data_IF_713815457060
#
_entry.id   IF_713815457060
#
_cell.length_a   1.000
_cell.length_b   1.000
_cell.length_c   1.000
_cell.angle_alpha   90.00
_cell.angle_beta   90.00
_cell.angle_gamma   90.00
#
_symmetry.space_group_name_H-M   'P 1'
#
loop_
_entity.id
_entity.type
_entity.pdbx_description
1 polymer ?
#
# COMPACT_ATOMS: atom_id res chain seq x y z
N UNK A 1 -13.61 4.65 -16.90
CA UNK A 1 -11.77 4.22 -16.77
C UNK A 1 -11.63 3.20 -15.94
N UNK A 2 -10.57 2.48 -16.68
CA UNK A 2 -10.67 0.90 -15.49
C UNK A 2 -9.73 1.91 -14.35
N UNK A 3 -9.72 1.41 -12.82
CA UNK A 3 -9.23 1.75 -12.11
C UNK A 3 -8.35 0.67 -11.52
N UNK A 4 -6.69 0.81 -11.14
CA UNK A 4 -5.68 -0.59 -10.71
C UNK A 4 -5.90 -0.01 -8.82
N UNK A 5 -5.76 -0.81 -8.02
CA UNK A 5 -6.25 -0.84 -6.95
C UNK A 5 -4.60 -1.27 -5.91
N UNK A 6 -3.70 -0.82 -6.03
CA UNK A 6 -2.13 -0.88 -5.82
C UNK A 6 -1.90 -1.71 -4.53
N UNK A 7 -2.77 -1.82 -3.18
CA UNK A 7 -3.25 -2.40 -2.67
C UNK A 7 -3.48 -4.23 -2.54
N UNK A 8 -4.56 -4.07 -3.38
CA UNK A 8 -4.64 -5.48 -4.01
C UNK A 8 -3.88 -6.09 -4.49
N UNK A 9 -3.60 -5.44 -5.11
CA UNK A 9 -1.93 -6.15 -6.25
C UNK A 9 -1.08 -6.32 -5.62
N UNK A 10 -0.47 -5.69 -4.72
CA UNK A 10 0.49 -6.43 -3.62
C UNK A 10 0.12 -7.62 -2.53
N UNK A 11 -1.55 -7.28 -2.28
CA UNK A 11 -2.10 -8.44 -1.15
C UNK A 11 -2.47 -9.55 -2.39
N UNK A 12 -2.12 -9.52 -3.81
CA UNK A 12 -2.32 -10.81 -4.52
C UNK A 12 -0.61 -11.34 -4.90
N UNK A 13 0.14 -10.46 -4.54
CA UNK A 13 1.67 -10.74 -4.62
C UNK A 13 1.81 -11.73 -3.60
N UNK A 14 1.63 -11.43 -2.16
CA UNK A 14 1.35 -12.06 -1.10
C UNK A 14 1.17 -13.57 -0.71
N UNK A 15 -0.33 -13.21 -1.40
CA UNK A 15 -1.10 -14.42 -1.70
C UNK A 15 -0.15 -15.36 -2.93
N UNK A 16 0.01 -15.29 -3.48
CA UNK A 16 1.15 -16.24 -4.18
C UNK A 16 2.40 -16.73 -3.71
N UNK A 17 3.20 -15.95 -2.80
CA UNK A 17 3.68 -15.99 -2.24
C UNK A 17 3.35 -17.16 -0.96
N UNK A 18 2.07 -17.11 -0.54
CA UNK A 18 1.76 -17.74 0.54
C UNK A 18 1.07 -19.50 -0.01
N UNK A 19 1.36 -19.39 -1.09
CA UNK A 19 0.56 -20.94 -1.85
C UNK A 19 1.66 -21.92 -2.64
N UNK A 20 1.92 -22.83 -2.80
CA UNK A 20 2.80 -23.56 -3.26
C UNK A 20 2.99 -23.45 -5.00
N UNK A 21 3.87 -22.23 -5.08
CA UNK A 21 3.83 -21.75 -6.47
C UNK A 21 5.46 -21.88 -6.29
N UNK A 22 5.81 -22.63 -7.29
CA UNK A 22 7.19 -22.45 -8.09
C UNK A 22 7.88 -21.43 -9.14
N UNK A 23 9.05 -20.96 -9.06
CA UNK A 23 9.31 -20.51 -10.09
C UNK A 23 9.73 -21.46 -11.72
N UNK A 24 9.02 -20.59 -12.78
CA UNK A 24 8.99 -21.04 -14.01
C UNK A 24 8.20 -20.33 -14.80
N UNK A 25 9.34 -20.59 -15.91
CA UNK A 25 8.93 -19.69 -17.31
C UNK A 25 7.50 -20.27 -18.22
N UNK A 26 7.21 -21.19 -17.73
CA UNK A 26 6.33 -22.49 -18.95
C UNK A 26 5.41 -22.74 -18.05
N UNK A 27 4.13 -23.56 -18.29
CA UNK A 27 2.84 -23.20 -17.17
C UNK A 27 1.71 -21.49 -18.09
N UNK A 28 1.10 -21.95 -16.72
CA UNK A 28 0.14 -20.90 -17.02
C UNK A 28 0.94 -19.37 -16.47
N UNK A 29 2.06 -19.62 -15.92
CA UNK A 29 2.86 -18.37 -15.26
C UNK A 29 2.30 -17.55 -14.01
N UNK A 30 1.18 -17.76 -13.72
CA UNK A 30 0.39 -16.86 -12.66
C UNK A 30 -0.04 -17.82 -11.51
N UNK A 31 0.55 -18.70 -11.23
CA UNK A 31 0.42 -19.34 -10.36
C UNK A 31 -0.97 -20.30 -10.00
N UNK A 32 -2.15 -20.40 -11.44
CA UNK A 32 -2.79 -21.01 -11.45
C UNK A 32 -2.33 -23.23 -11.45
N UNK A 33 -1.74 -22.63 -12.15
CA UNK A 33 -1.26 -24.41 -12.31
C UNK A 33 0.22 -24.62 -11.45
N UNK A 34 0.00 -23.79 -10.44
CA UNK A 34 1.13 -23.81 -9.13
C UNK A 34 2.96 -23.49 -9.95
N UNK A 35 2.88 -22.98 -10.99
CA UNK A 35 3.69 -22.39 -11.97
C UNK A 35 3.71 -20.73 -12.03
N UNK A 36 4.56 -20.33 -11.48
CA UNK A 36 4.70 -18.04 -12.27
C UNK A 36 6.01 -18.05 -12.27
N UNK A 37 6.12 -16.44 -13.32
CA UNK A 37 7.59 -16.39 -13.24
C UNK A 37 6.94 -14.55 -12.85
N UNK A 38 8.36 -13.71 -12.89
CA UNK A 38 8.25 -12.50 -12.54
C UNK A 38 7.46 -11.77 -13.17
N UNK A 39 6.95 -11.85 -14.71
CA UNK A 39 6.26 -10.75 -15.04
C UNK A 39 4.68 -11.35 -15.39
N UNK A 40 4.50 -12.70 -15.24
CA UNK A 40 3.12 -13.18 -15.38
C UNK A 40 2.68 -13.14 -13.70
N UNK A 41 3.31 -13.22 -12.44
CA UNK A 41 3.16 -12.78 -11.05
C UNK A 41 2.23 -11.62 -11.04
N UNK A 42 3.00 -10.14 -11.85
CA UNK A 42 2.85 -9.13 -11.99
C UNK A 42 1.63 -8.74 -13.16
N UNK A 43 1.20 -9.52 -13.72
CA UNK A 43 0.27 -9.49 -14.46
C UNK A 43 -0.81 -9.86 -13.79
N UNK A 44 -1.12 -10.89 -13.06
CA UNK A 44 -2.11 -11.95 -12.56
C UNK A 44 -2.36 -11.03 -11.28
N UNK A 45 -1.36 -10.50 -10.66
CA UNK A 45 -1.62 -9.20 -9.51
C UNK A 45 -2.82 -8.36 -9.74
N UNK A 46 -2.18 -7.74 -11.04
CA UNK A 46 -2.76 -6.23 -11.49
C UNK A 46 -3.75 -6.41 -12.14
N UNK A 47 -3.82 -7.42 -12.93
CA UNK A 47 -5.26 -8.39 -13.59
C UNK A 47 -6.80 -8.52 -12.11
N UNK A 48 -6.40 -8.93 -11.25
CA UNK A 48 -6.85 -9.00 -9.85
C UNK A 48 -7.14 -7.87 -9.05
N UNK A 49 -6.29 -6.82 -9.42
CA UNK A 49 -6.64 -5.31 -8.61
C UNK A 49 -7.35 -4.53 -9.10
N UNK A 50 -7.85 -4.78 -11.22
CA UNK A 50 -8.75 -4.16 -12.04
C UNK A 50 -8.20 -3.81 -13.04
N UNK A 51 -7.06 -4.15 -13.55
CA UNK A 51 -6.24 -3.55 -14.90
C UNK A 51 -7.16 -4.52 -16.29
N UNK A 52 -6.91 -3.92 -17.18
CA UNK A 52 -7.34 -4.37 -18.24
C UNK A 52 -7.02 -5.93 -18.60
N UNK A 53 -7.45 -6.91 -19.87
CA UNK A 53 -6.93 -7.97 -20.01
C UNK A 53 -5.83 -7.68 -21.40
N UNK A 54 -4.65 -8.00 -21.46
CA UNK A 54 -3.93 -8.22 -22.34
C UNK A 54 -4.52 -9.29 -23.60
N UNK A 55 -5.57 -9.97 -23.09
CA UNK A 55 -5.79 -10.96 -23.86
C UNK A 55 -4.48 -12.17 -23.74
N UNK A 56 -3.50 -12.57 -23.09
CA UNK A 56 -2.28 -13.08 -23.09
C UNK A 56 -1.54 -12.45 -21.78
N UNK A 57 -0.80 -13.47 -21.17
CA UNK A 57 -0.14 -13.52 -19.89
C UNK A 57 1.42 -13.17 -20.63
N UNK A 58 1.30 -11.79 -19.98
CA UNK A 58 2.50 -10.88 -20.74
C UNK A 58 4.09 -11.55 -20.40
N UNK A 59 4.90 -10.85 -20.65
CA UNK A 59 6.76 -11.22 -20.75
C UNK A 59 6.48 -9.89 -19.94
N UNK A 60 7.96 -9.30 -19.63
CA UNK A 60 8.68 -8.49 -19.13
C UNK A 60 8.51 -7.65 -20.37
N UNK A 61 9.22 -8.16 -21.86
CA UNK A 61 9.28 -6.75 -22.91
C UNK A 61 8.21 -6.21 -22.95
N UNK A 62 6.86 -6.81 -23.30
CA UNK A 62 5.16 -6.51 -23.56
C UNK A 62 5.09 -5.64 -22.19
N UNK A 63 5.33 -5.69 -21.00
CA UNK A 63 4.76 -5.35 -19.76
C UNK A 63 4.90 -3.90 -19.77
N UNK A 64 5.49 -2.92 -20.43
CA UNK A 64 5.70 -1.66 -20.72
C UNK A 64 4.91 -0.75 -20.87
N UNK A 65 4.25 -1.56 -22.44
CA UNK A 65 2.97 -1.13 -22.99
C UNK A 65 1.93 -1.14 -22.40
N UNK A 66 1.48 -2.06 -22.11
CA UNK A 66 0.65 -2.68 -21.06
C UNK A 66 0.11 -1.97 -19.79
N UNK A 67 1.33 -1.48 -19.16
CA UNK A 67 1.45 -0.67 -17.74
C UNK A 67 1.03 0.71 -18.22
N UNK A 68 0.94 0.99 -19.49
CA UNK A 68 0.98 2.72 -19.76
C UNK A 68 -0.25 2.32 -20.59
N UNK A 69 -0.88 2.06 -21.10
CA UNK A 69 -2.60 1.42 -21.41
C UNK A 69 -3.26 1.20 -19.84
N UNK A 70 -2.59 0.70 -18.59
CA UNK A 70 -3.53 0.82 -17.15
C UNK A 70 -2.88 1.84 -16.81
N UNK A 71 -2.41 2.91 -16.82
CA UNK A 71 -2.50 4.21 -16.43
C UNK A 71 -0.76 4.38 -15.85
N UNK A 72 0.02 3.32 -15.91
CA UNK A 72 1.38 3.34 -15.34
C UNK A 72 2.04 5.10 -15.95
N UNK A 73 2.99 5.54 -15.43
CA UNK A 73 3.75 6.22 -16.17
C UNK A 73 5.16 5.91 -16.01
N UNK A 74 6.19 5.73 -17.07
CA UNK A 74 7.66 5.80 -16.70
C UNK A 74 8.20 6.80 -16.20
N UNK A 75 8.82 6.91 -14.83
CA UNK A 75 9.28 7.88 -13.76
C UNK A 75 10.81 7.47 -13.39
N UNK A 76 11.16 7.09 -13.95
CA UNK A 76 12.95 6.55 -14.09
C UNK A 76 13.09 5.26 -14.91
N UNK A 77 14.50 6.02 -16.08
CA UNK A 77 14.89 4.97 -17.01
C UNK A 77 16.16 5.09 -16.68
N UNK A 78 17.48 4.33 -16.33
CA UNK A 78 18.22 3.92 -15.95
C UNK A 78 19.06 5.25 -15.08
N UNK A 79 18.09 5.38 -14.32
CA UNK A 79 18.51 6.54 -13.23
C UNK A 79 17.86 6.86 -12.14
N UNK A 80 18.48 7.24 -11.23
CA UNK A 80 17.93 6.87 -9.32
C UNK A 80 16.26 7.83 -9.52
N UNK A 81 15.51 7.38 -8.75
CA UNK A 81 14.34 8.21 -8.58
C UNK A 81 13.92 7.15 -7.21
N UNK A 82 13.25 8.29 -6.59
CA UNK A 82 12.43 7.75 -5.11
C UNK A 82 11.35 6.53 -5.61
N UNK A 83 11.44 5.50 -4.97
CA UNK A 83 11.19 4.66 -5.00
C UNK A 83 9.28 4.36 -4.02
N UNK A 84 8.31 4.42 -4.32
CA UNK A 84 7.22 3.81 -3.03
C UNK A 84 6.84 2.65 -3.67
N UNK A 85 6.01 2.54 -2.64
CA UNK A 85 4.63 1.60 -1.94
C UNK A 85 4.19 1.44 -3.74
N UNK A 86 3.99 -0.05 -4.46
CA UNK A 86 3.18 0.54 -5.83
C UNK A 86 4.01 0.28 -6.71
N UNK A 87 5.21 1.26 -6.93
CA UNK A 87 5.66 1.07 -8.16
C UNK A 87 6.36 -0.08 -8.74
N UNK A 88 6.53 -0.15 -9.93
CA UNK A 88 6.77 -1.55 -10.78
C UNK A 88 8.07 -1.33 -11.46
N UNK A 89 8.75 -2.16 -10.93
CA UNK A 89 10.34 -2.08 -11.66
C UNK A 89 10.38 -2.85 -13.02
N UNK A 90 11.11 -2.61 -13.70
CA UNK A 90 11.73 -3.67 -15.24
C UNK A 90 12.75 -3.56 -15.48
N UNK A 91 13.46 -4.81 -15.41
CA UNK A 91 15.46 -4.66 -15.96
C UNK A 91 15.35 -5.44 -16.80
N UNK A 92 16.39 -4.98 -17.90
CA UNK A 92 16.24 -5.84 -19.06
C UNK A 92 15.87 -4.26 -20.09
N UNK A 93 17.04 -4.60 -20.80
CA UNK A 93 16.94 -2.89 -21.72
C UNK A 93 15.62 -3.43 -22.54
N UNK A 94 14.57 -2.44 -22.91
CA UNK A 94 13.82 -2.77 -23.85
C UNK A 94 14.26 -3.03 -25.40
N UNK A 95 13.95 -3.95 -25.99
CA UNK A 95 13.84 -5.06 -26.91
C UNK A 95 15.15 -6.29 -26.77
N UNK A 96 15.31 -6.44 -25.77
CA UNK A 96 16.44 -7.71 -25.19
C UNK A 96 15.83 -7.94 -23.59
N UNK A 97 14.42 -7.84 -22.62
CA UNK A 97 13.94 -8.43 -21.66
C UNK A 97 13.17 -9.17 -22.07
N UNK A 98 13.20 -9.76 -23.04
CA UNK A 98 12.75 -11.10 -23.28
C UNK A 98 13.35 -12.33 -22.35
N UNK A 99 12.32 -13.41 -21.95
CA UNK A 99 12.94 -14.76 -21.45
C UNK A 99 13.81 -14.62 -20.31
N UNK A 100 15.03 -14.86 -20.22
CA UNK A 100 16.08 -14.65 -18.71
C UNK A 100 16.62 -13.12 -19.23
N UNK A 101 16.50 -12.43 -20.24
CA UNK A 101 16.51 -11.29 -20.25
C UNK A 101 16.40 -9.93 -19.50
N UNK A 102 15.49 -10.75 -18.66
CA UNK A 102 14.80 -9.35 -18.25
C UNK A 102 14.05 -9.96 -16.74
N UNK A 103 13.69 -9.30 -15.94
CA UNK A 103 13.03 -9.41 -14.18
C UNK A 103 12.08 -7.94 -14.06
N UNK A 104 11.44 -8.41 -13.38
CA UNK A 104 10.06 -7.61 -12.62
C UNK A 104 9.09 -8.07 -11.48
N UNK A 105 9.34 -6.76 -10.83
CA UNK A 105 8.28 -6.82 -9.48
C UNK A 105 8.00 -5.83 -8.91
N UNK A 106 7.06 -5.71 -7.89
CA UNK A 106 6.66 -4.54 -7.28
C UNK A 106 7.28 -4.19 -5.75
N UNK A 107 7.27 -2.50 -5.39
CA UNK A 107 7.78 -2.52 -4.81
C UNK A 107 6.67 -2.21 -3.21
N UNK A 108 7.51 -3.02 -2.68
CA UNK A 108 6.28 -3.19 -1.43
C UNK A 108 6.82 -1.44 -0.27
N UNK A 109 7.89 -1.09 -0.12
CA UNK A 109 7.98 0.26 0.20
C UNK A 109 9.22 0.73 -0.36
N UNK A 110 9.90 1.89 -0.40
CA UNK A 110 11.28 2.24 -0.63
C UNK A 110 12.05 1.89 -0.79
N UNK A 111 12.29 0.51 -0.64
CA UNK A 111 13.68 -0.21 -0.54
C UNK A 111 13.05 -1.62 -0.85
N UNK A 112 12.20 -2.56 -0.35
CA UNK A 112 11.85 -3.12 -0.54
C UNK A 112 11.07 -4.15 -1.63
N UNK A 113 11.04 -4.98 -2.57
CA UNK A 113 10.42 -5.53 -3.91
C UNK A 113 9.71 -6.48 -3.41
N UNK A 114 8.31 -7.31 -4.19
CA UNK A 114 8.03 -8.38 -3.72
C UNK A 114 8.18 -8.80 -4.94
N UNK A 115 8.60 -10.29 -5.60
CA UNK A 115 8.76 -10.75 -7.06
C UNK A 115 9.05 -12.30 -7.27
N UNK A 116 8.53 -12.45 -8.38
CA UNK A 116 8.58 -14.46 -8.20
C UNK A 116 9.93 -14.63 -9.27
N UNK A 117 10.63 -15.69 -8.45
CA UNK A 117 11.98 -15.49 -8.89
C UNK A 117 12.77 -16.83 -8.91
N UNK A 118 14.03 -17.00 -9.56
CA UNK A 118 14.38 -18.74 -9.66
C UNK A 118 15.08 -18.98 -8.02
N UNK A 119 15.47 -17.80 -7.46
CA UNK A 119 16.62 -17.72 -6.43
C UNK A 119 15.70 -18.76 -4.98
N UNK A 120 14.76 -18.06 -5.14
CA UNK A 120 13.76 -18.08 -4.16
C UNK A 120 12.73 -19.23 -4.43
N UNK A 121 12.96 -19.82 -5.17
CA UNK A 121 11.86 -20.99 -6.61
C UNK A 121 10.13 -20.23 -6.39
N UNK A 122 10.13 -19.07 -6.37
CA UNK A 122 8.78 -18.22 -6.03
C UNK A 122 9.01 -17.00 -5.42
N UNK A 123 7.50 -16.62 -5.02
CA UNK A 123 7.32 -15.25 -5.05
C UNK A 123 8.02 -15.07 -3.47
N UNK A 124 8.94 -14.12 -3.16
CA UNK A 124 9.31 -13.49 -2.01
C UNK A 124 9.52 -11.77 -2.01
N UNK A 125 9.85 -11.43 -0.88
CA UNK A 125 10.32 -10.33 -0.76
C UNK A 125 11.90 -10.04 -0.38
N UNK A 126 12.80 -8.65 -1.40
CA UNK A 126 13.69 -8.74 -1.09
C UNK A 126 13.87 -7.30 -1.16
N UNK A 127 15.02 -6.90 -1.01
CA UNK A 127 15.72 -5.79 -0.92
C UNK A 127 16.25 -4.97 -2.32
N UNK A 128 15.48 -4.28 -3.07
CA UNK A 128 15.72 -4.15 -4.45
C UNK A 128 17.40 -3.42 -4.80
N UNK A 129 17.75 -2.87 -4.30
CA UNK A 129 19.49 -1.99 -4.36
C UNK A 129 20.39 -3.75 -4.68
N UNK A 130 19.83 -4.72 -3.21
CA UNK A 130 20.81 -5.70 -3.24
C UNK A 130 20.77 -6.58 -4.05
N UNK A 131 19.37 -7.18 -4.17
CA UNK A 131 18.69 -7.59 -5.55
C UNK A 131 19.37 -7.35 -7.41
N UNK A 132 19.49 -6.23 -7.44
CA UNK A 132 19.57 -5.27 -8.66
C UNK A 132 21.36 -5.50 -8.46
N UNK A 133 22.34 -5.33 -7.45
CA UNK A 133 23.47 -5.40 -7.61
C UNK A 133 24.09 -6.70 -7.56
N UNK A 134 23.68 -7.72 -7.22
CA UNK A 134 23.24 -9.15 -7.30
C UNK A 134 22.71 -9.89 -8.57
N UNK A 135 22.52 -9.01 -9.49
CA UNK A 135 21.93 -9.38 -10.91
C UNK A 135 22.87 -8.72 -11.68
N UNK A 136 23.74 -8.35 -11.66
CA UNK A 136 24.92 -7.12 -12.30
C UNK A 136 24.61 -5.94 -12.85
N UNK A 137 23.80 -5.19 -11.77
CA UNK A 137 23.25 -3.92 -12.09
C UNK A 137 22.11 -3.92 -13.45
N UNK A 138 21.05 -4.51 -13.73
CA UNK A 138 20.87 -4.55 -15.11
C UNK A 138 20.15 -3.04 -15.41
N UNK A 139 19.97 -2.46 -16.42
CA UNK A 139 19.18 -1.74 -17.25
C UNK A 139 17.80 -1.64 -16.70
N UNK A 140 17.34 -0.46 -16.35
CA UNK A 140 16.02 -0.85 -15.28
C UNK A 140 15.19 0.52 -15.57
N UNK A 141 13.68 0.52 -15.89
CA UNK A 141 12.71 1.19 -16.08
C UNK A 141 12.07 0.74 -14.69
N UNK A 142 11.54 2.15 -14.08
CA UNK A 142 10.42 2.45 -13.20
C UNK A 142 9.31 2.84 -13.02
N UNK A 143 8.18 2.18 -12.82
CA UNK A 143 6.77 2.61 -13.74
C UNK A 143 5.99 2.99 -12.15
N UNK A 144 5.34 3.98 -12.36
CA UNK A 144 4.57 3.91 -11.24
C UNK A 144 2.86 4.63 -11.57
N UNK A 145 2.21 4.00 -10.91
CA UNK A 145 0.79 4.27 -11.50
C UNK A 145 0.28 5.85 -10.93
N UNK A 146 -0.77 6.35 -12.58
CA UNK A 146 -1.02 7.75 -12.02
C UNK A 146 -2.85 7.64 -12.94
N UNK A 147 -2.97 6.01 -13.89
CA UNK A 147 -4.08 6.15 -13.91
C UNK A 147 -5.55 5.92 -13.38
N UNK A 148 -6.38 7.22 -13.98
CA UNK A 148 -7.81 7.81 -13.21
C UNK A 148 -7.09 8.29 -11.57
N UNK A 149 -5.87 9.26 -11.36
CA UNK A 149 -5.78 9.82 -10.38
C UNK A 149 -6.01 9.35 -9.27
N UNK A 150 -5.72 8.50 -8.56
CA UNK A 150 -5.86 6.97 -7.49
C UNK A 150 -6.93 7.71 -7.15
N UNK A 151 -8.57 7.23 -7.68
CA UNK A 151 -10.03 7.57 -7.42
C UNK A 151 -9.79 8.23 -6.26
N UNK A 152 -9.82 9.03 -5.67
CA UNK A 152 -9.01 9.60 -4.35
C UNK A 152 -9.94 8.45 -3.05
N UNK A 153 -8.49 7.73 -2.93
CA UNK A 153 -8.86 6.77 -1.81
C UNK A 153 -9.17 7.28 -0.31
N UNK A 154 -10.76 7.52 -0.02
CA UNK A 154 -11.54 8.61 0.36
C UNK A 154 -10.55 8.66 1.81
N UNK A 155 -10.00 9.73 2.17
CA UNK A 155 -9.05 9.25 3.29
C UNK A 155 -9.32 9.14 4.16
N UNK A 156 -10.76 8.68 4.11
CA UNK A 156 -11.67 8.35 5.29
C UNK A 156 -12.34 7.21 5.17
N UNK A 157 -11.83 6.51 4.18
CA UNK A 157 -12.26 4.64 4.17
C UNK A 157 -10.65 3.90 4.57
N UNK A 158 -11.46 2.96 5.70
CA UNK A 158 -10.54 2.37 6.57
C UNK A 158 -11.09 0.49 6.05
N UNK A 159 -9.87 0.34 5.60
CA UNK A 159 -9.72 -1.35 5.20
C UNK A 159 -9.81 -2.24 6.18
N UNK A 160 -10.59 -3.68 6.98
CA UNK A 160 -10.30 -4.24 7.28
C UNK A 160 -8.84 -5.37 7.17
N UNK A 161 -7.97 -5.41 7.84
CA UNK A 161 -6.85 -6.32 7.60
C UNK A 161 -6.77 -6.80 9.07
N UNK A 162 -6.93 -8.15 9.00
CA UNK A 162 -6.72 -9.61 9.58
C UNK A 162 -6.21 -10.80 9.70
N UNK A 163 -7.49 -11.85 9.79
CA UNK A 163 -6.68 -12.77 8.72
C UNK A 163 -7.83 -13.38 7.81
N UNK A 164 -7.75 -14.12 7.02
CA UNK A 164 -8.34 -14.56 5.67
C UNK A 164 -9.26 -15.52 6.93
N UNK A 165 -10.76 -15.27 6.17
CA UNK A 165 -12.11 -15.99 6.53
C UNK A 165 -12.62 -15.25 8.27
N UNK A 166 -12.00 -14.17 8.80
CA UNK A 166 -12.00 -14.14 9.81
C UNK A 166 -12.12 -12.35 10.07
N UNK A 167 -13.15 -12.24 10.84
CA UNK A 167 -13.39 -10.62 11.27
C UNK A 167 -12.75 -9.73 12.51
N UNK A 168 -13.01 -8.86 12.67
CA UNK A 168 -12.69 -8.30 13.96
C UNK A 168 -13.63 -7.37 14.64
N UNK A 169 -13.37 -7.71 16.45
CA UNK A 169 -14.52 -7.24 17.04
C UNK A 169 -14.66 -5.15 16.92
N UNK A 170 -15.01 -4.84 16.71
CA UNK A 170 -15.44 -3.37 17.56
C UNK A 170 -15.94 -3.06 18.53
N UNK A 171 -15.57 -1.89 19.05
CA UNK A 171 -16.05 -1.73 20.35
C UNK A 171 -17.51 -0.42 20.13
N UNK A 172 -18.02 -0.27 21.40
CA UNK A 172 -18.80 1.06 21.68
C UNK A 172 -18.18 2.64 22.02
N UNK A 173 -18.74 3.30 21.80
CA UNK A 173 -17.86 4.53 22.74
C UNK A 173 -17.71 4.76 24.13
N UNK A 174 -17.90 3.17 24.88
CA UNK A 174 -17.42 3.30 26.42
C UNK A 174 -16.21 1.72 26.26
N UNK A 175 -15.75 1.44 25.29
CA UNK A 175 -14.99 0.71 24.56
C UNK A 175 -15.33 -0.70 24.89
N UNK A 176 -16.82 -1.12 25.41
CA UNK A 176 -17.13 -2.55 25.29
C UNK A 176 -16.80 -2.97 24.10
N UNK A 177 -17.11 -4.50 23.82
CA UNK A 177 -17.06 -5.07 22.38
C UNK A 177 -18.77 -5.28 21.83
N UNK A 178 -18.95 -4.64 20.65
CA UNK A 178 -20.06 -4.95 20.11
C UNK A 178 -20.09 -6.24 19.37
N UNK A 179 -21.20 -6.64 20.27
CA UNK A 179 -21.15 -8.47 19.91
C UNK A 179 -21.68 -8.59 18.61
N UNK A 180 -21.40 -9.82 17.76
CA UNK A 180 -21.61 -10.07 16.16
C UNK A 180 -20.86 -9.16 15.27
N UNK A 181 -20.28 -7.71 15.97
CA UNK A 181 -19.55 -6.83 14.78
C UNK A 181 -18.39 -7.89 14.00
N UNK A 182 -17.54 -8.36 14.49
CA UNK A 182 -16.61 -9.68 13.88
C UNK A 182 -17.38 -10.02 12.32
N UNK A 183 -18.33 -10.60 12.10
CA UNK A 183 -19.65 -11.01 11.41
C UNK A 183 -19.35 -10.12 10.28
N UNK A 184 -19.47 -8.67 10.76
CA UNK A 184 -19.63 -7.23 9.40
C UNK A 184 -18.07 -6.89 9.21
N UNK A 185 -17.11 -6.72 10.37
CA UNK A 185 -15.69 -6.15 10.44
C UNK A 185 -15.38 -7.49 9.55
N UNK A 186 -15.34 -8.40 8.43
CA UNK A 186 -14.46 -8.76 7.85
C UNK A 186 -13.21 -8.59 7.40
N UNK A 187 -12.09 -9.28 7.49
CA UNK A 187 -10.82 -9.11 6.36
C UNK A 187 -11.33 -8.68 5.19
N UNK A 188 -10.50 -7.57 4.33
CA UNK A 188 -11.08 -7.03 3.20
C UNK A 188 -12.53 -6.35 2.67
N UNK A 189 -13.19 -5.78 3.78
CA UNK A 189 -14.28 -5.02 3.88
C UNK A 189 -13.55 -3.62 4.25
N UNK A 190 -14.42 -2.66 3.44
CA UNK A 190 -13.86 -1.35 3.58
C UNK A 190 -15.18 -0.72 4.34
N UNK A 191 -14.65 0.49 4.91
CA UNK A 191 -15.68 1.21 6.03
C UNK A 191 -15.67 3.01 6.33
N UNK A 192 -16.43 3.64 5.94
CA UNK A 192 -16.15 5.05 6.71
C UNK A 192 -15.55 5.29 8.24
N UNK A 193 -14.58 5.93 8.12
CA UNK A 193 -14.08 6.35 9.31
C UNK A 193 -14.30 7.91 9.35
N UNK A 194 -15.45 8.38 10.17
CA UNK A 194 -15.38 9.66 10.93
C UNK A 194 -14.26 10.26 11.58
N UNK A 195 -13.55 10.01 12.04
CA UNK A 195 -12.87 10.53 12.87
C UNK A 195 -11.73 9.37 14.15
N UNK A 196 -10.60 9.92 14.43
CA UNK A 196 -10.09 8.72 15.41
C UNK A 196 -10.00 9.13 16.82
N UNK A 197 -10.18 8.17 17.30
CA UNK A 197 -10.41 8.18 18.66
C UNK A 197 -9.14 7.38 19.49
N UNK A 198 -9.44 7.62 20.80
CA UNK A 198 -8.47 6.32 21.97
C UNK A 198 -9.52 5.73 22.80
N UNK A 199 -9.65 4.00 22.73
CA UNK A 199 -10.55 3.48 23.17
C UNK A 199 -9.55 2.10 24.04
N UNK A 200 -9.94 2.18 25.09
CA UNK A 200 -9.36 1.25 25.80
C UNK A 200 -6.95 1.21 25.44
N UNK A 201 -6.64 2.66 25.55
CA UNK A 201 -5.72 3.05 25.27
C UNK A 201 -4.94 2.82 23.90
N UNK A 202 -5.91 2.11 23.09
CA UNK A 202 -5.39 1.78 21.80
C UNK A 202 -6.23 3.09 20.64
N UNK A 203 -5.66 3.56 19.80
CA UNK A 203 -6.38 4.16 18.44
C UNK A 203 -7.31 3.14 17.98
N UNK A 204 -8.83 4.23 17.69
CA UNK A 204 -9.78 3.79 17.00
C UNK A 204 -10.41 4.42 15.67
N UNK A 205 -11.14 3.92 14.74
CA UNK A 205 -11.66 4.94 13.98
C UNK A 205 -13.22 4.34 14.45
N UNK A 206 -13.96 5.71 14.48
CA UNK A 206 -15.03 5.77 14.25
C UNK A 206 -16.04 5.54 13.15
N UNK A 207 -16.62 4.11 13.32
CA UNK A 207 -17.41 3.60 11.54
C UNK A 207 -18.53 4.42 11.64
N UNK A 208 -19.01 5.57 12.51
CA UNK A 208 -20.56 6.00 12.65
C UNK A 208 -21.40 6.29 11.51
N UNK A 209 -20.65 6.63 10.26
CA UNK A 209 -21.47 6.37 8.72
C UNK A 209 -21.92 5.43 8.50
N UNK A 210 -21.34 4.66 8.37
CA UNK A 210 -21.86 3.31 7.72
C UNK A 210 -22.52 1.83 9.20
N UNK A 211 -21.69 2.31 9.82
CA UNK A 211 -21.97 1.71 11.21
C UNK A 211 -22.02 2.26 12.93
N UNK A 212 -23.17 3.60 12.62
CA UNK A 212 -23.51 4.28 13.90
C UNK A 212 -22.90 3.57 15.58
N UNK A 213 -22.20 4.34 16.32
CA UNK A 213 -22.27 4.22 17.37
C UNK A 213 -20.78 2.98 17.29
N UNK A 214 -20.62 2.18 16.49
CA UNK A 214 -19.25 1.28 16.51
C UNK A 214 -17.94 2.04 16.05
N UNK A 215 -16.69 1.15 16.66
CA UNK A 215 -15.68 1.94 16.66
C UNK A 215 -14.46 0.86 16.52
N UNK A 216 -13.94 0.77 15.26
CA UNK A 216 -12.73 -0.02 14.88
C UNK A 216 -11.59 -0.10 14.94
N UNK A 217 -10.47 -1.11 15.56
CA UNK A 217 -9.42 -0.73 15.88
C UNK A 217 -8.61 -0.81 14.92
N UNK A 218 -7.95 0.85 14.80
CA UNK A 218 -6.57 0.58 14.13
C UNK A 218 -5.86 -0.32 13.34
N UNK A 219 -5.22 -0.92 14.45
CA UNK A 219 -4.40 -2.05 14.35
C UNK A 219 -5.04 -3.16 13.69
N UNK A 220 -6.27 -3.56 13.44
CA UNK A 220 -6.84 -3.96 11.94
C UNK A 220 -7.06 -3.76 10.69
N UNK A 221 -6.79 -2.88 10.40
CA UNK A 221 -6.63 -1.98 9.22
C UNK A 221 -5.81 -2.08 8.29
N UNK A 222 -5.71 -1.22 6.70
CA UNK A 222 -4.36 -1.34 6.32
C UNK A 222 -3.53 0.11 6.34
N UNK A 223 -4.31 0.72 7.50
CA UNK A 223 -3.60 1.98 8.22
C UNK A 223 -2.49 1.09 9.71
N UNK A 224 -2.61 -0.09 10.29
CA UNK A 224 -2.32 -0.79 11.20
C UNK A 224 -0.53 -0.44 11.39
N UNK A 225 -0.15 0.05 12.29
CA UNK A 225 1.70 0.25 12.79
C UNK A 225 2.05 1.71 12.01
N UNK A 226 0.96 2.53 11.44
CA UNK A 226 1.12 3.36 10.21
C UNK A 226 -0.31 4.96 10.57
N UNK A 227 0.11 5.46 10.12
CA UNK A 227 -0.68 7.43 9.67
C UNK A 227 -0.23 7.01 8.30
N UNK A 228 -1.07 7.12 8.02
CA UNK A 228 -0.80 8.02 6.37
C UNK A 228 -1.45 9.82 6.28
N UNK A 229 -0.79 10.53 6.07
CA UNK A 229 -1.07 12.33 6.19
C UNK A 229 -2.30 12.02 4.84
N UNK A 230 -3.20 12.77 5.24
CA UNK A 230 -4.28 13.05 4.67
C UNK A 230 -4.28 15.17 4.82
N UNK A 231 -4.26 15.10 3.65
CA UNK A 231 -4.19 16.88 3.13
C UNK A 231 -4.24 17.33 1.90
N UNK A 232 -3.67 18.55 1.42
CA UNK A 232 -4.16 19.27 0.33
C UNK A 232 -2.70 18.25 -0.83
N UNK A 233 -3.49 18.06 -2.07
CA UNK A 233 -2.33 17.22 -2.68
C UNK A 233 -1.16 18.52 -3.34
N UNK A 234 0.42 17.29 -3.47
CA UNK A 234 1.30 18.51 -3.56
C UNK A 234 2.11 19.23 -2.12
N UNK A 235 1.29 19.16 -1.16
CA UNK A 235 1.52 19.96 0.01
C UNK A 235 1.72 18.88 1.15
N UNK A 236 2.51 19.19 2.30
CA UNK A 236 2.57 18.62 3.54
C UNK A 236 1.98 19.27 4.71
N UNK A 237 2.21 18.52 5.92
CA UNK A 237 1.96 19.30 7.23
C UNK A 237 3.32 19.47 8.37
N UNK A 238 2.78 20.54 9.29
CA UNK A 238 3.78 20.84 10.31
C UNK A 238 3.69 19.78 11.06
N UNK A 239 4.79 18.79 11.52
CA UNK A 239 4.56 17.80 13.01
C UNK A 239 4.90 19.22 14.18
N UNK A 240 3.82 18.87 15.35
CA UNK A 240 4.63 19.56 16.34
C UNK A 240 5.45 18.95 17.27
N UNK A 241 6.08 19.75 18.80
CA UNK A 241 6.58 19.21 19.18
C UNK A 241 5.96 18.75 20.68
N UNK A 242 6.13 18.49 21.80
CA UNK A 242 5.51 18.14 23.13
C UNK A 242 5.02 19.08 23.90
N UNK A 243 5.23 20.39 23.58
CA UNK A 243 4.59 21.55 24.08
C UNK A 243 3.28 22.11 22.72
N UNK A 244 3.17 21.62 21.90
CA UNK A 244 2.46 22.18 21.71
C UNK A 244 2.71 23.27 20.00
N UNK A 245 3.86 23.40 20.29
CA UNK A 245 4.66 24.50 19.06
C UNK A 245 4.97 23.51 17.53
N UNK A 246 4.32 24.30 16.78
CA UNK A 246 4.73 23.48 15.16
C UNK A 246 6.33 23.92 15.40
N UNK A 247 6.85 22.58 14.20
CA UNK A 247 8.26 22.54 13.95
C UNK A 247 8.40 23.05 12.80
N UNK A 248 8.74 23.92 12.12
CA UNK A 248 8.96 24.84 10.65
C UNK A 248 9.99 24.08 9.92
N UNK A 249 9.17 23.88 8.67
CA UNK A 249 10.11 23.06 7.93
C UNK A 249 9.90 21.64 7.26
N UNK A 250 8.98 20.78 8.66
CA UNK A 250 9.06 19.61 8.54
C UNK A 250 7.47 19.44 7.66
N UNK A 251 7.01 19.80 7.06
CA UNK A 251 6.04 19.82 5.68
C UNK A 251 6.15 19.84 4.64
N UNK A 252 7.64 19.66 4.64
CA UNK A 252 8.92 19.28 3.28
C UNK A 252 8.59 17.50 3.19
N UNK A 253 9.06 17.00 4.41
CA UNK A 253 8.98 15.97 4.96
C UNK A 253 7.64 15.14 4.80
N UNK A 254 6.47 15.44 5.64
CA UNK A 254 4.70 14.61 5.66
C UNK A 254 4.51 15.68 5.22
N UNK A 255 4.48 14.78 3.67
CA UNK A 255 3.95 14.59 2.44
C UNK A 255 2.18 14.41 2.35
N UNK A 256 1.43 14.65 1.58
CA UNK A 256 -0.03 14.17 1.97
C UNK A 256 0.48 12.78 0.87
N UNK A 257 -0.37 12.02 1.29
CA UNK A 257 -0.01 10.70 0.83
C UNK A 257 1.18 9.57 1.50
N UNK A 258 1.74 10.10 2.46
CA UNK A 258 3.18 9.35 3.06
C UNK A 258 2.56 8.49 3.88
N UNK A 259 2.54 7.52 4.39
CA UNK A 259 2.86 6.97 5.80
C UNK A 259 3.93 7.03 6.48
N UNK A 260 3.52 6.66 7.55
CA UNK A 260 4.89 7.32 8.96
C UNK A 260 4.15 6.18 10.04
N UNK A 261 5.11 5.66 10.39
CA UNK A 261 5.30 4.81 11.80
C UNK A 261 4.90 5.54 12.97
N UNK A 262 3.90 4.74 14.20
CA UNK A 262 4.09 5.68 15.26
C UNK A 262 4.35 4.98 16.06
N UNK A 263 4.20 5.30 17.49
CA UNK A 263 4.23 4.75 18.49
C UNK A 263 2.88 4.51 19.60
N UNK A 264 2.22 5.57 19.31
CA UNK A 264 0.80 6.03 20.37
C UNK A 264 0.17 7.37 19.78
N UNK A 265 -0.71 7.55 20.54
CA UNK A 265 -1.88 8.79 20.18
C UNK A 265 -1.62 9.52 21.54
N UNK A 266 -1.11 11.28 21.35
CA UNK A 266 -0.47 11.91 22.65
C UNK A 266 -1.65 12.87 22.45
N UNK A 267 -2.24 13.36 23.59
CA UNK A 267 -2.81 14.59 23.46
C UNK A 267 -2.06 16.18 23.95
N UNK A 268 -2.06 16.95 23.58
CA UNK A 268 -1.29 17.88 23.37
C UNK A 268 -2.28 19.39 23.10
N UNK A 269 -2.11 20.12 24.19
CA UNK A 269 -2.87 21.07 24.53
C UNK A 269 -4.43 20.78 23.35
N UNK A 270 -5.37 19.86 24.33
CA UNK A 270 -6.65 19.60 23.75
C UNK A 270 -6.79 18.66 22.44
N UNK A 271 -5.44 18.41 21.47
CA UNK A 271 -5.68 17.99 20.03
C UNK A 271 -4.94 16.39 20.16
N UNK A 272 -5.63 15.68 19.26
CA UNK A 272 -5.13 14.35 19.63
C UNK A 272 -3.70 14.16 18.44
N UNK A 273 -2.74 13.75 18.47
CA UNK A 273 -1.83 13.55 17.87
C UNK A 273 -0.80 12.35 17.66
N UNK A 274 -0.79 11.64 16.64
CA UNK A 274 0.58 10.55 16.68
C UNK A 274 1.73 10.92 16.64
N UNK A 275 2.01 10.08 17.69
CA UNK A 275 4.11 10.40 17.89
C UNK A 275 4.80 9.23 17.20
N UNK A 276 5.16 10.01 15.97
CA UNK A 276 6.10 9.46 15.09
C UNK A 276 7.36 9.47 15.12
N UNK A 277 8.57 9.93 16.01
CA UNK A 277 9.50 10.21 16.61
C UNK A 277 9.91 10.73 18.06
N UNK A 278 10.75 10.86 18.60
CA UNK A 278 11.19 11.40 19.68
C UNK A 278 10.51 12.58 20.08
N UNK A 279 10.71 13.61 18.94
CA UNK A 279 10.28 14.51 19.39
C UNK A 279 9.15 15.21 18.54
N UNK A 280 8.66 14.42 17.44
CA UNK A 280 7.41 15.04 16.33
C UNK A 280 6.33 14.31 16.40
N UNK A 281 5.13 15.12 16.48
CA UNK A 281 3.64 14.57 16.73
C UNK A 281 3.11 15.09 15.59
N UNK A 282 2.38 14.42 14.77
CA UNK A 282 1.52 14.75 13.75
C UNK A 282 -0.13 14.68 14.08
N UNK A 283 -0.90 15.96 14.33
CA UNK A 283 -2.23 15.93 14.37
C UNK A 283 -3.02 15.16 13.36
N UNK A 284 -3.82 14.44 14.47
CA UNK A 284 -4.44 13.66 13.58
C UNK A 284 -5.18 13.46 12.80
N UNK A 285 -5.95 15.09 12.63
CA UNK A 285 -6.86 15.45 11.69
C UNK A 285 -6.31 15.89 10.57
N UNK A 286 -5.22 15.40 10.34
CA UNK A 286 -4.18 15.62 9.07
C UNK A 286 -4.17 13.75 8.50
N UNK A 287 -4.89 13.10 9.01
CA UNK A 287 -4.46 11.75 8.80
C UNK A 287 -5.52 10.62 8.29
N UNK A 288 -5.71 10.00 7.30
CA UNK A 288 -6.43 8.68 7.11
C UNK A 288 -7.27 8.11 8.04
N UNK A 289 -8.65 8.53 8.07
CA UNK A 289 -9.60 8.26 8.96
C UNK A 289 -10.32 9.37 9.65
N UNK A 290 -9.37 10.36 9.45
CA UNK A 290 -9.89 11.36 10.48
C UNK A 290 -11.27 12.19 10.52
N UNK A 291 -12.25 11.65 8.88
CA UNK A 291 -13.11 12.06 9.04
C UNK A 291 -13.16 13.57 8.04
N UNK A 292 -12.07 13.77 7.18
CA UNK A 292 -12.13 15.46 7.24
C UNK A 292 -11.82 15.12 5.69
N UNK A 293 -12.16 15.83 4.83
CA UNK A 293 -12.45 15.50 3.41
C UNK A 293 -12.05 17.03 2.98
N UNK A 294 -12.09 18.05 3.25
CA UNK A 294 -11.29 19.47 2.66
C UNK A 294 -10.72 20.09 4.06
N UNK A 295 -9.53 20.49 3.68
CA UNK A 295 -8.87 21.52 4.09
C UNK A 295 -8.97 22.88 3.75
N UNK A 296 -9.67 23.87 4.85
CA UNK A 296 -9.76 25.50 4.04
C UNK A 296 -8.20 25.85 4.50
#
# INVERSE_FOLDING_TARGET
MMTVSLSKTISYMHYLASIPVSYSMYGTRTGADGTADCSGAVYTSLRNAGASSAGVVLSTETLHDWLKANGFKLIAEDCGCAKQYGDIFIWGRRGQSAKEGGHTGIFVDSQNIIHCNATANGVSVTNYDRTWEADGEPYFYIYRYYGAEQAPVDPNIVTIYYKKGYGVNAVNGQGKTVVGSNQKLKTGTSWHASGIYVLNGKPVYALGRDLPGWYGYQAYTDQVDKCTINYKPGYGINAYDSKGNQIKGTNTKFKTGTPWKFTGLYLIKGQLFYKVSKTEFIPVRYTHGSGITRFD
#
